data_IF_640498636359
#
_entry.id   IF_640498636359
#
_cell.length_a   1.000
_cell.length_b   1.000
_cell.length_c   1.000
_cell.angle_alpha   90.00
_cell.angle_beta   90.00
_cell.angle_gamma   90.00
#
_symmetry.space_group_name_H-M   'P 1'
#
loop_
_entity.id
_entity.type
_entity.pdbx_description
1 polymer ?
#
# COMPACT_ATOMS: atom_id res chain seq x y z
N UNK A 1 -20.27 35.45 13.89
CA UNK A 1 -19.22 35.40 15.60
C UNK A 1 -19.07 33.76 16.14
N UNK A 2 -17.45 33.55 15.75
CA UNK A 2 -16.92 32.26 16.38
C UNK A 2 -16.25 32.40 17.30
N UNK A 3 -17.01 31.78 18.20
CA UNK A 3 -16.31 31.64 19.53
C UNK A 3 -15.08 30.44 19.63
N UNK A 4 -14.01 30.94 19.68
CA UNK A 4 -12.81 29.54 19.93
C UNK A 4 -12.94 29.57 21.79
N UNK A 5 -13.04 28.21 21.99
CA UNK A 5 -12.90 27.64 23.11
C UNK A 5 -11.20 27.16 23.69
N UNK A 6 -10.99 27.76 24.01
CA UNK A 6 -9.59 27.69 25.23
C UNK A 6 -9.45 26.24 26.19
N UNK A 7 -8.79 25.28 26.20
CA UNK A 7 -8.79 23.90 26.08
C UNK A 7 -7.55 23.87 27.70
N UNK A 8 -7.65 24.96 28.48
CA UNK A 8 -5.69 25.19 28.82
C UNK A 8 -6.53 25.21 30.79
N UNK A 9 -7.71 24.93 30.92
CA UNK A 9 -8.08 24.60 32.50
C UNK A 9 -8.27 22.89 32.80
N UNK A 10 -7.07 21.74 32.60
CA UNK A 10 -7.70 20.93 33.57
C UNK A 10 -7.95 20.84 34.94
N UNK A 11 -8.82 19.83 35.65
CA UNK A 11 -9.21 20.08 36.66
C UNK A 11 -9.17 18.69 37.73
N UNK A 12 -8.17 18.74 38.26
CA UNK A 12 -7.96 17.64 39.45
C UNK A 12 -8.86 17.46 40.47
N UNK A 13 -9.39 16.58 40.42
CA UNK A 13 -10.11 16.18 41.32
C UNK A 13 -10.22 14.57 41.89
N UNK A 14 -10.63 14.85 43.03
CA UNK A 14 -9.81 12.96 43.46
C UNK A 14 -10.75 11.81 43.84
N UNK A 15 -9.64 10.81 43.35
CA UNK A 15 -9.98 9.08 43.99
C UNK A 15 -10.73 8.74 44.83
N UNK A 16 -11.92 7.91 44.91
CA UNK A 16 -12.37 6.91 46.38
C UNK A 16 -12.68 6.18 45.87
N UNK A 17 -12.02 5.10 46.42
CA UNK A 17 -12.09 3.71 46.01
C UNK A 17 -13.19 3.20 47.43
N UNK A 18 -14.38 2.70 46.56
CA UNK A 18 -15.14 1.74 47.33
C UNK A 18 -15.62 0.22 46.72
N UNK A 19 -15.60 -0.59 47.30
CA UNK A 19 -16.34 -1.99 46.58
C UNK A 19 -17.56 -2.29 46.50
N UNK A 20 -17.93 -3.36 46.32
CA UNK A 20 -19.50 -3.59 45.65
C UNK A 20 -20.40 -4.05 46.78
N UNK A 21 -22.13 -3.37 46.07
CA UNK A 21 -22.85 -4.50 46.80
C UNK A 21 -24.13 -4.87 45.73
N UNK A 22 -24.12 -5.72 45.72
CA UNK A 22 -25.22 -6.12 44.95
C UNK A 22 -26.50 -6.26 45.60
N UNK A 23 -27.85 -6.09 45.12
CA UNK A 23 -28.97 -6.22 45.67
C UNK A 23 -29.61 -6.13 44.20
N UNK A 24 -30.35 -7.43 44.07
CA UNK A 24 -31.78 -7.86 43.09
C UNK A 24 -32.82 -7.12 43.23
N UNK A 25 -33.33 -7.11 42.04
CA UNK A 25 -34.78 -7.32 42.16
C UNK A 25 -35.66 -5.65 42.16
N UNK A 26 -35.91 -5.17 41.31
CA UNK A 26 -37.33 -4.50 41.10
C UNK A 26 -37.24 -3.84 39.63
N UNK A 27 -38.11 -4.36 38.83
CA UNK A 27 -38.86 -4.45 37.61
C UNK A 27 -39.53 -3.30 37.51
N UNK A 28 -39.35 -2.02 37.59
CA UNK A 28 -40.14 -0.97 37.36
C UNK A 28 -39.98 -0.14 36.51
N UNK A 29 -40.98 -0.17 35.34
CA UNK A 29 -41.21 0.44 33.96
C UNK A 29 -40.40 1.90 33.89
N UNK A 30 -39.22 1.88 32.94
CA UNK A 30 -38.61 3.10 33.04
C UNK A 30 -39.12 3.97 31.41
N UNK A 31 -39.86 4.84 31.68
CA UNK A 31 -40.11 5.70 30.50
C UNK A 31 -38.67 5.69 29.84
N UNK A 32 -38.99 5.60 28.53
CA UNK A 32 -37.51 6.06 27.68
C UNK A 32 -37.02 7.72 27.73
N UNK A 33 -36.47 8.09 29.07
CA UNK A 33 -35.78 9.01 29.19
C UNK A 33 -34.74 9.03 27.96
N UNK A 34 -35.49 9.90 26.67
CA UNK A 34 -34.27 10.62 25.90
C UNK A 34 -33.55 11.56 26.43
N UNK A 35 -32.51 10.99 26.92
CA UNK A 35 -31.32 11.78 27.50
C UNK A 35 -29.85 12.15 26.48
N UNK A 36 -30.43 12.47 25.72
CA UNK A 36 -29.51 13.21 24.19
C UNK A 36 -28.44 13.58 25.05
N UNK A 37 -27.60 13.33 25.75
CA UNK A 37 -26.50 13.81 25.92
C UNK A 37 -25.61 13.09 27.42
N UNK A 38 -24.81 11.82 26.95
CA UNK A 38 -23.48 11.32 27.42
C UNK A 38 -22.48 12.03 26.96
N UNK A 39 -21.41 13.20 26.43
CA UNK A 39 -20.80 13.32 26.55
C UNK A 39 -19.36 12.31 27.23
N UNK A 40 -19.96 11.05 26.49
CA UNK A 40 -18.79 10.24 27.18
C UNK A 40 -17.17 10.46 26.77
N UNK A 41 -16.58 10.88 27.36
CA UNK A 41 -15.17 11.68 26.71
C UNK A 41 -14.62 10.53 25.59
N UNK A 42 -14.84 10.00 24.69
CA UNK A 42 -13.61 9.34 24.12
C UNK A 42 -12.11 8.80 24.68
N UNK A 43 -12.05 7.77 25.00
CA UNK A 43 -11.00 7.10 25.09
C UNK A 43 -9.82 7.71 24.08
N UNK A 44 -8.01 7.81 24.69
CA UNK A 44 -7.43 8.64 23.92
C UNK A 44 -7.36 7.25 22.47
N UNK A 45 -7.47 5.62 22.42
CA UNK A 45 -7.23 5.25 21.40
C UNK A 45 -8.70 5.24 20.06
N UNK A 46 -9.94 5.30 20.66
CA UNK A 46 -11.42 5.20 20.17
C UNK A 46 -10.65 7.27 19.55
N UNK A 47 -10.19 7.94 19.85
CA UNK A 47 -9.72 9.44 19.23
C UNK A 47 -8.94 9.43 18.10
N UNK A 48 -7.81 8.43 18.56
CA UNK A 48 -6.93 8.40 17.54
C UNK A 48 -7.70 7.37 16.39
N UNK A 49 -8.17 6.15 16.29
CA UNK A 49 -9.21 5.54 15.64
C UNK A 49 -10.18 6.46 14.58
N UNK A 50 -10.96 7.30 15.19
CA UNK A 50 -11.73 8.39 14.48
C UNK A 50 -10.81 9.19 13.48
N UNK A 51 -9.48 9.91 14.19
CA UNK A 51 -8.56 10.82 13.20
C UNK A 51 -8.04 9.93 12.18
N UNK A 52 -8.17 8.78 12.29
CA UNK A 52 -7.22 7.58 11.56
C UNK A 52 -8.26 7.57 10.22
N UNK A 53 -9.74 7.49 10.74
CA UNK A 53 -11.02 7.23 9.47
C UNK A 53 -11.39 8.20 9.31
N UNK A 54 -10.96 9.34 9.58
CA UNK A 54 -11.04 10.81 8.54
C UNK A 54 -10.20 10.65 7.78
N UNK A 55 -8.90 10.89 8.20
CA UNK A 55 -8.11 10.60 7.09
C UNK A 55 -7.92 9.52 6.03
N UNK A 56 -8.82 8.28 6.35
CA UNK A 56 -9.02 7.36 5.52
C UNK A 56 -9.79 7.87 4.67
N UNK A 57 -10.74 8.86 4.90
CA UNK A 57 -11.94 9.09 4.01
C UNK A 57 -11.48 10.38 3.35
N UNK A 58 -11.03 11.27 3.33
CA UNK A 58 -9.85 12.15 2.63
C UNK A 58 -8.79 11.71 1.75
N UNK A 59 -8.18 10.56 2.03
CA UNK A 59 -7.51 10.18 0.77
C UNK A 59 -8.36 9.72 0.15
N UNK A 60 -8.45 9.66 -1.42
CA UNK A 60 -8.99 9.05 -2.38
C UNK A 60 -8.07 8.16 -2.85
N UNK A 61 -6.76 7.78 -2.67
CA UNK A 61 -5.96 6.47 -3.20
C UNK A 61 -6.62 5.29 -2.55
N UNK A 62 -6.69 5.01 -3.55
CA UNK A 62 -6.98 3.05 -3.34
C UNK A 62 -5.84 2.13 -3.82
N UNK A 63 -6.37 0.97 -3.11
CA UNK A 63 -5.34 -0.10 -3.71
C UNK A 63 -6.07 -1.43 -4.38
N UNK A 64 -5.99 -2.04 -5.29
CA UNK A 64 -6.95 -3.13 -6.07
C UNK A 64 -5.72 -4.16 -5.60
N UNK A 65 -6.40 -5.93 -5.85
CA UNK A 65 -5.41 -6.78 -6.23
C UNK A 65 -5.65 -7.31 -7.67
N UNK A 66 -4.49 -7.11 -8.94
CA UNK A 66 -4.88 -7.70 -9.75
C UNK A 66 -3.74 -9.02 -10.33
N UNK A 67 -4.25 -9.95 -10.92
CA UNK A 67 -3.37 -10.72 -11.65
C UNK A 67 -3.38 -10.82 -13.04
N UNK A 68 -1.94 -10.76 -13.76
CA UNK A 68 -2.50 -10.71 -15.21
C UNK A 68 -2.10 -11.80 -15.96
N UNK A 69 -3.28 -12.00 -16.37
CA UNK A 69 -2.96 -12.78 -17.42
C UNK A 69 -2.98 -12.65 -18.69
N UNK A 70 -1.78 -12.86 -19.38
CA UNK A 70 -0.78 -12.35 -19.94
C UNK A 70 -0.94 -10.70 -21.08
N UNK A 71 -0.91 -10.67 -21.83
CA UNK A 71 -0.28 -9.01 -22.49
C UNK A 71 -2.21 -8.30 -22.26
N UNK A 72 -3.02 -9.19 -22.36
CA UNK A 72 -4.69 -8.33 -22.75
C UNK A 72 -5.28 -8.89 -21.75
N UNK A 73 -5.47 -9.69 -21.01
CA UNK A 73 -6.42 -10.32 -19.63
C UNK A 73 -5.72 -9.25 -18.44
N UNK A 74 -6.40 -9.01 -17.58
CA UNK A 74 -6.36 -8.95 -16.34
C UNK A 74 -7.67 -9.76 -15.54
N UNK A 75 -6.76 -9.92 -14.30
CA UNK A 75 -8.32 -10.55 -13.20
C UNK A 75 -8.34 -9.37 -12.33
N UNK A 76 -9.20 -9.15 -11.63
CA UNK A 76 -9.64 -8.24 -10.66
C UNK A 76 -10.39 -8.90 -9.78
N UNK A 77 -9.56 -9.09 -8.24
CA UNK A 77 -10.55 -9.54 -7.02
C UNK A 77 -10.94 -9.20 -6.50
N UNK A 78 -12.06 -9.50 -6.20
CA UNK A 78 -13.33 -9.27 -4.95
C UNK A 78 -13.31 -10.04 -3.98
N UNK A 79 -13.27 -9.32 -2.64
CA UNK A 79 -13.17 -10.11 -1.54
C UNK A 79 -14.38 -10.66 -1.00
N UNK A 80 -15.46 -9.73 -1.37
CA UNK A 80 -16.56 -10.21 -0.77
C UNK A 80 -17.19 -11.51 -0.96
N UNK A 81 -16.78 -12.14 -2.39
CA UNK A 81 -17.15 -12.84 -3.10
C UNK A 81 -16.54 -13.89 -3.35
N UNK A 82 -15.04 -13.84 -3.12
CA UNK A 82 -13.87 -14.87 -3.38
C UNK A 82 -13.52 -14.63 -4.19
N UNK A 83 -14.32 -14.12 -5.85
CA UNK A 83 -14.41 -14.30 -6.97
C UNK A 83 -13.19 -13.56 -7.96
N UNK A 84 -12.57 -13.60 -9.02
CA UNK A 84 -11.86 -13.03 -9.97
C UNK A 84 -12.76 -12.62 -10.96
N UNK A 85 -13.10 -10.66 -11.04
CA UNK A 85 -13.50 -10.07 -12.41
C UNK A 85 -12.58 -9.90 -13.66
N UNK A 86 -12.99 -10.82 -14.82
CA UNK A 86 -12.11 -10.51 -15.57
C UNK A 86 -12.03 -8.97 -16.76
N UNK A 87 -11.13 -7.91 -16.81
CA UNK A 87 -11.28 -7.18 -17.71
C UNK A 87 -11.99 -6.09 -17.22
N UNK A 88 -12.47 -6.30 -16.33
CA UNK A 88 -13.74 -4.76 -15.39
C UNK A 88 -12.80 -4.78 -14.34
N UNK A 89 -12.05 -3.38 -13.77
CA UNK A 89 -11.38 -2.96 -12.79
C UNK A 89 -12.72 -2.61 -11.40
N UNK A 90 -13.81 -2.25 -11.95
CA UNK A 90 -15.10 -1.95 -11.54
C UNK A 90 -15.61 -3.12 -10.50
N UNK A 91 -15.38 -3.81 -10.89
CA UNK A 91 -15.75 -5.55 -9.90
C UNK A 91 -14.80 -5.83 -8.86
N UNK A 92 -13.46 -4.91 -8.87
CA UNK A 92 -12.41 -5.32 -7.80
C UNK A 92 -12.79 -4.62 -6.68
N UNK A 93 -12.27 -5.41 -5.47
CA UNK A 93 -12.39 -4.94 -3.87
C UNK A 93 -11.33 -3.70 -3.90
N UNK A 94 -11.90 -2.65 -3.72
CA UNK A 94 -10.91 -1.46 -2.85
C UNK A 94 -10.71 -1.07 -1.88
N UNK A 95 -9.36 -1.41 -1.47
CA UNK A 95 -8.55 -1.12 -0.46
C UNK A 95 -8.29 0.42 -0.03
N UNK A 96 -8.89 0.77 0.85
CA UNK A 96 -8.49 2.17 1.29
C UNK A 96 -6.83 1.87 1.61
N UNK A 97 -6.30 1.04 2.22
CA UNK A 97 -4.73 1.12 2.87
C UNK A 97 -3.87 -0.04 2.28
N UNK A 98 -2.78 0.12 1.38
CA UNK A 98 -1.34 -0.41 1.21
C UNK A 98 -1.64 -1.68 1.73
N UNK A 99 -1.21 -1.46 3.39
CA UNK A 99 -0.98 -2.72 4.18
C UNK A 99 -2.17 -3.60 3.95
N UNK A 100 -3.34 -3.22 4.29
CA UNK A 100 -4.46 -4.34 4.04
C UNK A 100 -4.64 -5.33 2.66
N UNK A 101 -4.39 -4.40 1.95
CA UNK A 101 -3.91 -5.29 0.27
C UNK A 101 -3.08 -6.11 -0.05
N UNK A 102 -1.77 -5.75 1.22
CA UNK A 102 -0.42 -6.43 0.79
C UNK A 102 -0.86 -8.10 1.74
N UNK A 103 -1.48 -7.53 3.03
CA UNK A 103 -2.12 -8.77 3.58
C UNK A 103 -2.85 -10.07 2.90
N UNK A 104 -3.82 -9.04 2.63
CA UNK A 104 -4.83 -10.02 1.74
C UNK A 104 -3.98 -10.81 0.27
N UNK A 105 -3.20 -10.24 -0.45
CA UNK A 105 -1.68 -10.90 -1.55
C UNK A 105 -1.26 -11.78 -1.14
N UNK A 106 -0.67 -11.75 0.30
CA UNK A 106 -0.30 -13.18 1.09
C UNK A 106 -0.92 -13.63 1.05
N UNK A 107 -2.22 -13.57 1.35
CA UNK A 107 -3.23 -15.41 1.47
C UNK A 107 -3.54 -15.77 0.11
N UNK A 108 -3.83 -14.99 -0.66
CA UNK A 108 -3.38 -15.44 -2.12
C UNK A 108 -2.46 -15.67 -3.01
N UNK A 109 -1.28 -15.65 -2.52
CA UNK A 109 0.02 -16.11 -3.13
C UNK A 109 0.53 -14.92 -4.27
N UNK A 110 1.83 -15.72 -4.88
CA UNK A 110 2.64 -15.20 -5.49
C UNK A 110 2.46 -13.88 -6.86
N UNK A 111 1.15 -14.34 -7.14
CA UNK A 111 1.35 -14.19 -8.87
C UNK A 111 0.30 -12.78 -9.33
N UNK A 112 -0.33 -12.35 -7.79
CA UNK A 112 -0.91 -11.00 -7.87
C UNK A 112 -0.11 -10.02 -7.29
N UNK A 113 -0.51 -8.89 -8.36
CA UNK A 113 -0.24 -7.72 -8.04
C UNK A 113 -1.18 -6.61 -7.25
N UNK A 114 -0.48 -5.98 -6.04
CA UNK A 114 -1.16 -4.74 -5.69
C UNK A 114 -1.31 -3.40 -6.91
N UNK A 115 -1.82 -2.81 -7.46
CA UNK A 115 -1.71 -1.73 -8.34
C UNK A 115 -2.68 -0.63 -7.42
N UNK A 116 -1.89 0.46 -7.55
CA UNK A 116 -2.49 1.96 -6.94
C UNK A 116 -3.32 2.33 -8.26
N UNK A 117 -4.18 3.10 -7.49
CA UNK A 117 -5.57 3.80 -8.17
C UNK A 117 -5.92 4.66 -7.33
N UNK A 118 -6.95 5.58 -8.11
CA UNK A 118 -7.34 6.98 -7.71
C UNK A 118 -8.98 6.35 -7.39
N UNK A 119 -9.64 6.54 -6.41
CA UNK A 119 -11.28 6.10 -6.61
C UNK A 119 -11.99 7.82 -7.02
N UNK A 120 -12.64 8.06 -8.43
CA UNK A 120 -13.39 8.90 -8.12
C UNK A 120 -14.85 8.04 -8.36
N UNK A 121 -16.13 9.50 -8.06
CA UNK A 121 -17.33 9.08 -7.70
C UNK A 121 -18.16 9.55 -9.12
N UNK A 122 -18.46 8.76 -9.41
CA UNK A 122 -19.40 8.55 -10.60
C UNK A 122 -21.12 8.16 -10.28
N UNK A 123 -22.19 9.29 -10.62
CA UNK A 123 -23.37 8.51 -9.74
C UNK A 123 -23.30 7.60 -8.81
N UNK A 124 -22.95 8.45 -7.93
CA UNK A 124 -22.93 7.42 -6.93
C UNK A 124 -22.13 6.29 -6.50
N UNK A 125 -21.71 5.74 -7.27
CA UNK A 125 -20.89 4.80 -7.91
C UNK A 125 -19.34 5.20 -7.33
N UNK A 126 -18.37 4.19 -6.21
CA UNK A 126 -16.79 4.85 -6.84
C UNK A 126 -16.21 3.83 -7.98
N UNK A 127 -15.60 4.16 -8.65
CA UNK A 127 -14.69 4.04 -10.05
C UNK A 127 -13.62 4.07 -9.55
N UNK A 128 -12.90 2.99 -9.89
CA UNK A 128 -11.06 2.94 -10.01
C UNK A 128 -11.06 3.44 -11.34
N UNK A 129 -9.86 4.93 -11.15
CA UNK A 129 -9.40 5.34 -12.37
C UNK A 129 -8.05 4.59 -12.32
N UNK A 130 -7.65 3.42 -12.85
CA UNK A 130 -6.31 3.28 -13.02
C UNK A 130 -5.75 4.40 -14.31
N UNK A 131 -5.14 5.00 -14.05
CA UNK A 131 -3.76 5.34 -14.98
C UNK A 131 -3.42 4.54 -15.49
N UNK A 132 -3.55 4.42 -16.79
CA UNK A 132 -3.03 3.39 -17.98
C UNK A 132 -1.42 4.28 -17.53
N UNK A 133 -1.11 2.50 -17.00
CA UNK A 133 0.78 2.77 -16.74
C UNK A 133 1.24 3.06 -18.42
N UNK A 134 1.66 4.53 -18.65
CA UNK A 134 2.71 4.74 -19.64
C UNK A 134 4.09 3.29 -19.92
N UNK A 135 2.99 1.93 -20.69
CA UNK A 135 4.31 1.45 -21.36
C UNK A 135 5.44 1.87 -21.20
N UNK A 136 6.70 1.89 -20.55
CA UNK A 136 7.75 2.43 -20.56
C UNK A 136 8.15 1.56 -21.59
N UNK A 137 8.05 1.71 -22.82
CA UNK A 137 8.56 1.25 -24.13
C UNK A 137 10.20 0.34 -23.60
N UNK A 138 10.25 -0.98 -23.34
CA UNK A 138 11.74 -1.35 -23.54
C UNK A 138 12.44 -0.28 -24.87
N UNK A 139 13.55 0.63 -24.63
CA UNK A 139 14.76 0.50 -25.70
C UNK A 139 14.52 -0.48 -26.37
N UNK A 140 14.46 -1.01 -27.60
CA UNK A 140 14.45 -1.98 -28.30
C UNK A 140 16.15 -1.89 -28.93
N UNK A 141 17.02 -2.66 -28.61
CA UNK A 141 17.97 -2.50 -29.18
C UNK A 141 19.30 -1.77 -28.55
N UNK A 142 20.17 -2.44 -27.95
CA UNK A 142 21.60 -2.65 -28.34
C UNK A 142 21.64 -4.49 -28.23
N UNK A 143 21.34 -4.54 -29.40
CA UNK A 143 22.08 -5.52 -30.24
C UNK A 143 23.70 -4.91 -30.38
N UNK A 144 24.35 -5.59 -29.10
CA UNK A 144 25.61 -5.15 -29.24
C UNK A 144 25.92 -6.88 -30.45
N UNK A 145 26.44 -6.01 -31.66
CA UNK A 145 27.14 -6.87 -32.60
C UNK A 145 28.64 -6.87 -32.67
N UNK A 146 28.99 -8.30 -32.03
CA UNK A 146 30.44 -8.64 -32.28
C UNK A 146 30.82 -8.13 -33.66
N UNK A 147 32.40 -8.03 -33.48
CA UNK A 147 33.15 -7.58 -34.34
C UNK A 147 33.31 -6.32 -35.47
N UNK A 148 33.86 -5.95 -35.20
CA UNK A 148 35.17 -5.30 -36.42
C UNK A 148 35.91 -4.30 -35.40
N UNK A 149 37.59 -4.34 -35.56
CA UNK A 149 38.75 -3.48 -35.13
C UNK A 149 40.02 -4.34 -34.64
N UNK A 150 40.47 -4.97 -34.90
CA UNK A 150 41.77 -5.05 -34.57
C UNK A 150 42.71 -3.95 -35.22
N UNK A 151 42.76 -3.08 -34.52
CA UNK A 151 43.85 -2.39 -35.22
C UNK A 151 44.99 -1.99 -34.27
N UNK A 152 46.47 -2.25 -34.98
CA UNK A 152 47.72 -2.16 -33.83
C UNK A 152 48.36 -0.95 -33.48
N UNK A 153 48.92 -0.92 -32.29
CA UNK A 153 49.66 0.03 -31.74
C UNK A 153 51.06 -0.43 -32.19
N UNK A 154 51.53 0.57 -33.36
CA UNK A 154 52.84 0.45 -33.24
C UNK A 154 53.54 1.56 -32.89
N UNK A 155 54.14 1.20 -31.40
CA UNK A 155 54.91 1.66 -30.75
C UNK A 155 56.33 1.22 -30.31
N UNK A 156 57.31 1.56 -31.23
CA UNK A 156 58.79 1.24 -31.38
C UNK A 156 59.46 1.64 -30.07
N UNK A 157 60.39 0.70 -30.04
CA UNK A 157 61.53 0.92 -28.88
C UNK A 157 62.65 -0.31 -29.49
N UNK A 158 63.72 0.56 -29.69
CA UNK A 158 65.07 -0.46 -29.86
C UNK A 158 65.54 -1.55 -28.96
N UNK A 159 66.38 -2.57 -29.52
CA UNK A 159 67.34 -2.77 -29.26
C UNK A 159 68.25 -4.23 -28.67
N UNK A 160 69.37 -4.33 -29.86
CA UNK A 160 70.00 -5.27 -29.57
C UNK A 160 70.00 -6.90 -29.13
N UNK A 161 70.96 -7.11 -30.67
CA UNK A 161 72.01 -8.50 -30.64
C UNK A 161 72.31 -9.21 -29.65
N UNK A 162 72.18 -10.17 -29.23
CA UNK A 162 73.04 -11.28 -28.73
C UNK A 162 72.76 -12.66 -28.87
N UNK A 163 73.55 -14.35 -29.03
CA UNK A 163 73.65 -14.88 -29.94
C UNK A 163 73.39 -16.57 -28.47
N UNK A 164 72.89 -17.55 -29.63
CA UNK A 164 73.19 -18.73 -30.36
C UNK A 164 73.70 -19.34 -28.81
N UNK A 165 73.37 -20.75 -28.99
CA UNK A 165 73.81 -21.97 -28.11
C UNK A 165 72.69 -22.95 -27.02
N UNK A 166 72.46 -23.45 -26.73
CA UNK A 166 73.26 -25.43 -27.06
C UNK A 166 71.49 -26.29 -26.41
N UNK A 167 71.16 -26.87 -26.87
CA UNK A 167 71.41 -28.38 -27.08
C UNK A 167 71.90 -28.94 -25.72
N UNK A 168 71.42 -29.64 -25.03
CA UNK A 168 72.07 -31.25 -24.24
C UNK A 168 71.16 -30.57 -22.84
N UNK A 169 70.10 -31.87 -22.13
CA UNK A 169 70.72 -33.47 -21.51
C UNK A 169 70.98 -32.66 -20.16
N UNK A 170 69.97 -33.78 -19.18
CA UNK A 170 69.86 -34.35 -18.27
C UNK A 170 68.48 -33.64 -17.34
#
# INVERSE_FOLDING_TARGET
MRKKYDFSKGTRGPFRTTGPRRNRGASVGRAGDHSWQVDEELTPTQIRDLRRRVADLDDETRYMLVSQMGPRFALYYNVSDDVYVMDDPRGATLFKRRKAALAVRALLGGSIHVVRCKSKRISGVRVPVVSAKRQSRRPRGDRWSSNQGLQPTAGAKRRFQGPRRSAGRG
#
